data_IF_748457238702
#
_entry.id   IF_748457238702
#
_cell.length_a   1.000
_cell.length_b   1.000
_cell.length_c   1.000
_cell.angle_alpha   90.00
_cell.angle_beta   90.00
_cell.angle_gamma   90.00
#
_symmetry.space_group_name_H-M   'P 1'
#
loop_
_entity.id
_entity.type
_entity.pdbx_description
1 polymer ?
#
# COMPACT_ATOMS: atom_id res chain seq x y z
N UNK A 1 10.43 -14.87 -0.45
CA UNK A 1 9.41 -14.82 -1.69
C UNK A 1 8.40 -13.92 -1.15
N UNK A 2 8.12 -12.68 -2.03
CA UNK A 2 7.58 -11.37 -2.15
C UNK A 2 6.29 -11.52 -2.04
N UNK A 3 5.27 -11.52 -0.93
CA UNK A 3 4.12 -11.80 -0.57
C UNK A 3 3.05 -10.96 -2.06
N UNK A 4 2.69 -11.42 -3.36
CA UNK A 4 2.08 -10.42 -4.04
C UNK A 4 0.68 -10.40 -3.51
N UNK A 5 0.35 -9.08 -3.63
CA UNK A 5 -1.05 -8.59 -3.07
C UNK A 5 -1.17 -7.82 -3.87
N UNK A 6 -2.83 -7.83 -4.85
CA UNK A 6 -3.33 -7.40 -5.80
C UNK A 6 -4.50 -6.57 -5.00
N UNK A 7 -4.70 -5.09 -4.92
CA UNK A 7 -5.74 -4.29 -4.36
C UNK A 7 -6.94 -4.88 -5.36
N UNK A 8 -8.00 -4.94 -5.25
CA UNK A 8 -8.84 -5.00 -6.66
C UNK A 8 -9.68 -3.78 -6.35
N UNK A 9 -9.69 -2.85 -7.47
CA UNK A 9 -10.31 -1.84 -7.52
C UNK A 9 -11.34 -2.05 -8.61
N UNK A 10 -12.77 -1.44 -8.41
CA UNK A 10 -13.87 -1.51 -9.11
C UNK A 10 -14.00 -1.58 -10.57
N UNK A 11 -12.79 -1.32 -11.00
CA UNK A 11 -12.44 -1.23 -12.66
C UNK A 11 -12.48 -2.54 -13.24
N UNK A 12 -11.95 -3.55 -12.34
CA UNK A 12 -11.89 -5.06 -12.48
C UNK A 12 -13.13 -6.15 -12.37
N UNK A 13 -14.24 -5.25 -12.39
CA UNK A 13 -15.43 -5.98 -12.89
C UNK A 13 -16.23 -6.96 -11.96
N UNK A 14 -16.31 -8.21 -12.92
CA UNK A 14 -17.30 -9.18 -12.42
C UNK A 14 -16.61 -10.07 -10.95
N UNK A 15 -15.64 -10.02 -10.81
CA UNK A 15 -14.87 -10.73 -9.95
C UNK A 15 -14.61 -9.54 -8.56
N UNK A 16 -14.77 -8.59 -8.86
CA UNK A 16 -14.79 -7.17 -8.09
C UNK A 16 -15.79 -6.92 -7.34
N UNK A 17 -16.93 -7.28 -7.92
CA UNK A 17 -18.42 -7.48 -7.41
C UNK A 17 -19.00 -8.63 -6.60
N UNK A 18 -18.10 -9.81 -6.90
CA UNK A 18 -18.46 -11.34 -6.41
C UNK A 18 -17.40 -11.40 -5.04
N UNK A 19 -16.06 -10.64 -4.60
CA UNK A 19 -15.35 -10.63 -3.63
C UNK A 19 -16.26 -9.87 -2.74
N UNK A 20 -16.47 -8.79 -2.56
CA UNK A 20 -17.02 -8.30 -2.60
C UNK A 20 -18.50 -8.48 -1.90
N UNK A 21 -19.08 -8.99 -2.97
CA UNK A 21 -21.21 -9.93 -2.15
C UNK A 21 -20.33 -10.89 -1.37
N UNK A 22 -19.14 -12.04 -1.25
CA UNK A 22 -18.61 -12.98 -0.82
C UNK A 22 -18.38 -12.38 0.77
N UNK A 23 -17.67 -11.46 1.26
CA UNK A 23 -17.32 -10.67 2.37
C UNK A 23 -18.76 -9.92 3.15
N UNK A 24 -19.43 -9.67 2.02
CA UNK A 24 -20.70 -8.55 2.56
C UNK A 24 -21.41 -10.18 3.12
N UNK A 25 -22.23 -11.03 2.38
CA UNK A 25 -22.86 -11.94 2.94
C UNK A 25 -22.00 -12.20 4.28
N UNK A 26 -20.48 -13.20 3.82
CA UNK A 26 -19.87 -13.38 5.46
C UNK A 26 -19.84 -12.35 6.46
N UNK A 27 -19.74 -11.16 6.99
CA UNK A 27 -20.19 -10.09 7.49
C UNK A 27 -21.20 -10.28 7.96
N UNK A 28 -22.66 -10.25 7.34
CA UNK A 28 -23.85 -10.72 7.49
C UNK A 28 -24.47 -11.72 8.29
N UNK A 29 -23.69 -13.00 7.86
CA UNK A 29 -23.83 -13.76 8.53
C UNK A 29 -22.73 -14.38 9.56
N UNK A 30 -21.96 -13.15 9.88
CA UNK A 30 -20.76 -14.00 11.24
C UNK A 30 -19.94 -14.60 10.78
N UNK A 31 -19.74 -15.06 9.59
CA UNK A 31 -18.95 -15.97 8.92
C UNK A 31 -19.43 -17.20 9.52
N UNK A 32 -20.61 -17.55 9.43
CA UNK A 32 -20.84 -18.69 10.01
C UNK A 32 -20.72 -20.17 9.06
N UNK A 33 -20.18 -21.06 9.12
CA UNK A 33 -20.17 -21.75 8.15
C UNK A 33 -18.98 -21.58 7.51
N UNK A 34 -18.10 -20.41 7.60
CA UNK A 34 -17.32 -19.74 6.04
C UNK A 34 -15.79 -20.16 6.98
N UNK A 35 -15.26 -21.08 6.56
CA UNK A 35 -13.96 -21.19 6.50
C UNK A 35 -12.99 -20.21 6.25
N UNK A 36 -12.32 -19.12 7.60
CA UNK A 36 -11.63 -18.03 7.38
C UNK A 36 -11.18 -17.93 8.59
N UNK A 37 -9.97 -16.79 8.35
CA UNK A 37 -8.79 -16.58 9.39
C UNK A 37 -9.06 -14.90 9.69
N UNK A 38 -8.73 -14.54 10.91
CA UNK A 38 -8.90 -13.29 11.15
C UNK A 38 -7.71 -12.91 11.92
N UNK A 39 -7.50 -11.49 11.60
CA UNK A 39 -6.71 -10.39 12.40
C UNK A 39 -7.17 -9.10 13.04
N UNK A 40 -6.81 -8.91 13.77
CA UNK A 40 -7.09 -7.44 14.50
C UNK A 40 -6.01 -6.38 14.96
N UNK A 41 -5.55 -5.70 14.53
CA UNK A 41 -4.59 -4.62 15.00
C UNK A 41 -5.33 -2.82 16.31
N UNK A 42 -4.96 -2.67 16.54
CA UNK A 42 -5.56 -0.94 17.26
C UNK A 42 -4.14 -0.38 17.41
N UNK A 43 -4.13 0.74 16.42
CA UNK A 43 -3.41 1.49 16.38
C UNK A 43 -3.89 3.04 16.96
N UNK A 44 -3.02 3.48 18.24
CA UNK A 44 -3.17 5.15 18.72
C UNK A 44 -2.29 5.78 18.22
N UNK A 45 -2.25 6.90 17.87
CA UNK A 45 -1.02 8.15 17.16
C UNK A 45 -2.15 9.45 16.95
N UNK A 46 -1.23 10.70 17.60
CA UNK A 46 -1.79 11.92 17.15
C UNK A 46 -3.35 12.39 17.36
N UNK A 47 -4.11 11.89 18.35
CA UNK A 47 -5.10 11.52 19.15
C UNK A 47 -6.14 10.88 17.94
N UNK A 48 -5.71 10.24 17.10
CA UNK A 48 -6.84 9.49 16.62
C UNK A 48 -6.29 7.66 17.08
N UNK A 49 -7.49 6.99 16.94
CA UNK A 49 -7.82 5.82 17.28
C UNK A 49 -8.02 5.00 15.60
N UNK A 50 -7.38 3.85 15.26
CA UNK A 50 -7.25 3.36 13.97
C UNK A 50 -7.63 1.79 14.52
N UNK A 51 -8.43 0.93 14.39
CA UNK A 51 -8.96 -0.07 14.11
C UNK A 51 -9.04 -0.79 13.05
N UNK A 52 -7.92 -1.93 12.50
CA UNK A 52 -7.85 -2.87 11.90
C UNK A 52 -8.33 -3.85 11.99
N UNK A 53 -9.24 -4.60 11.08
CA UNK A 53 -9.76 -5.54 11.16
C UNK A 53 -9.33 -6.52 9.77
N UNK A 54 -8.20 -7.33 9.87
CA UNK A 54 -8.19 -8.36 8.30
C UNK A 54 -8.76 -9.55 8.53
N UNK A 55 -9.34 -9.91 7.10
CA UNK A 55 -10.02 -11.82 6.96
C UNK A 55 -9.46 -12.05 6.04
N UNK A 56 -9.11 -13.18 5.85
CA UNK A 56 -8.64 -14.34 4.98
C UNK A 56 -9.89 -15.31 4.60
N UNK A 57 -10.11 -15.35 3.15
CA UNK A 57 -10.40 -17.18 2.96
C UNK A 57 -9.65 -17.75 1.37
N UNK A 58 -9.89 -18.93 2.02
CA UNK A 58 -8.91 -19.83 1.24
C UNK A 58 -9.56 -20.01 -0.20
N UNK A 59 -11.38 -20.34 -0.10
CA UNK A 59 -11.93 -21.37 -1.04
C UNK A 59 -12.14 -20.02 -1.36
N UNK A 60 -11.66 -20.43 -3.69
CA UNK A 60 -11.34 -19.51 -4.49
C UNK A 60 -11.83 -20.23 -6.03
N UNK A 61 -12.16 -21.19 -5.49
CA UNK A 61 -13.51 -22.05 -6.72
C UNK A 61 -14.30 -21.96 -7.18
N UNK A 62 -14.65 -20.90 -6.42
CA UNK A 62 -15.98 -20.41 -6.37
C UNK A 62 -16.37 -18.93 -7.05
N UNK A 63 -15.21 -18.27 -7.20
CA UNK A 63 -15.16 -17.00 -7.80
C UNK A 63 -15.03 -17.12 -9.33
N UNK A 64 -15.55 -16.30 -10.07
CA UNK A 64 -16.33 -15.93 -11.26
C UNK A 64 -14.66 -15.07 -11.68
N UNK A 65 -14.15 -15.70 -12.78
CA UNK A 65 -12.90 -14.97 -13.18
C UNK A 65 -11.80 -15.54 -12.43
N UNK A 66 -11.59 -16.04 -11.31
CA UNK A 66 -10.32 -16.43 -10.51
C UNK A 66 -9.27 -17.39 -11.61
N UNK A 67 -10.04 -18.21 -12.56
CA UNK A 67 -9.30 -18.88 -13.71
C UNK A 67 -7.69 -17.94 -14.13
N UNK A 68 -8.27 -16.84 -14.39
CA UNK A 68 -7.24 -15.74 -14.84
C UNK A 68 -5.92 -15.35 -14.21
N UNK A 69 -6.21 -15.72 -12.96
CA UNK A 69 -5.20 -15.28 -11.79
C UNK A 69 -3.92 -16.87 -11.44
N UNK A 70 -3.54 -17.68 -12.04
CA UNK A 70 -3.14 -18.38 -11.65
C UNK A 70 -2.25 -19.18 -10.46
N UNK A 71 -2.01 -18.24 -9.82
CA UNK A 71 -1.64 -18.37 -8.61
C UNK A 71 -2.54 -17.47 -7.49
N UNK A 72 -3.79 -17.51 -7.84
CA UNK A 72 -4.71 -16.99 -6.75
C UNK A 72 -4.62 -18.29 -5.65
N UNK A 73 -5.06 -17.95 -4.52
CA UNK A 73 -4.54 -19.09 -3.16
C UNK A 73 -5.69 -18.45 -2.31
N UNK A 74 -5.98 -17.29 -2.44
CA UNK A 74 -7.04 -16.54 -1.26
C UNK A 74 -7.07 -15.62 -1.33
N UNK A 75 -8.22 -14.95 -0.76
CA UNK A 75 -9.08 -13.50 -0.84
C UNK A 75 -8.77 -13.29 0.46
N UNK A 76 -8.44 -11.45 0.64
CA UNK A 76 -8.23 -11.03 1.37
C UNK A 76 -9.11 -9.59 1.74
N UNK A 77 -9.64 -9.60 2.92
CA UNK A 77 -10.83 -8.07 2.96
C UNK A 77 -9.56 -6.98 4.31
N UNK A 78 -9.89 -6.00 4.45
CA UNK A 78 -8.98 -5.65 5.40
C UNK A 78 -10.00 -4.20 5.84
N UNK A 79 -10.94 -4.37 6.90
CA UNK A 79 -11.63 -2.79 7.30
C UNK A 79 -10.93 -2.18 8.41
N UNK A 80 -11.17 -0.86 7.82
CA UNK A 80 -10.09 0.34 8.47
C UNK A 80 -11.80 1.22 9.19
N UNK A 81 -11.76 1.52 10.31
CA UNK A 81 -12.32 2.11 11.74
C UNK A 81 -11.45 3.24 11.94
N UNK A 82 -11.64 4.61 11.80
CA UNK A 82 -10.66 5.63 12.03
C UNK A 82 -11.49 6.45 13.07
N UNK A 83 -11.53 6.90 14.36
CA UNK A 83 -11.88 7.60 15.43
C UNK A 83 -11.36 9.02 15.43
N UNK A 84 -11.70 9.98 15.39
CA UNK A 84 -11.03 11.34 16.38
C UNK A 84 -12.25 11.49 16.70
N UNK A 85 -11.92 12.37 18.41
CA UNK A 85 -12.43 13.30 19.22
C UNK A 85 -13.21 14.23 17.83
N UNK A 86 -14.72 14.69 18.05
CA UNK A 86 -15.45 15.35 17.32
C UNK A 86 -15.42 15.86 16.01
N UNK A 87 -15.29 14.14 15.10
CA UNK A 87 -15.50 14.54 13.77
C UNK A 87 -15.75 12.52 14.03
N UNK A 88 -16.79 12.49 13.12
CA UNK A 88 -17.53 11.21 12.49
C UNK A 88 -16.44 10.03 12.21
N UNK A 89 -16.98 9.07 12.72
CA UNK A 89 -15.84 8.25 12.31
C UNK A 89 -15.57 7.14 11.11
N UNK A 90 -14.61 7.06 10.25
CA UNK A 90 -14.57 6.48 9.14
C UNK A 90 -14.31 5.40 8.90
N UNK A 91 -15.39 4.16 8.63
CA UNK A 91 -15.16 3.04 7.84
C UNK A 91 -14.66 2.76 6.19
N UNK A 92 -13.97 2.29 6.27
CA UNK A 92 -13.03 2.28 4.94
C UNK A 92 -13.18 0.64 4.57
N UNK A 93 -13.32 0.06 3.49
CA UNK A 93 -13.34 -1.99 3.45
C UNK A 93 -11.87 -1.55 2.30
N UNK A 94 -11.14 -2.40 1.83
CA UNK A 94 -10.56 -2.99 0.77
C UNK A 94 -10.40 -4.38 0.58
N UNK A 95 -10.27 -4.97 -0.29
CA UNK A 95 -10.43 -6.36 -0.95
C UNK A 95 -9.13 -6.82 -1.75
N UNK A 96 -8.70 -7.51 -1.30
CA UNK A 96 -7.15 -8.19 -2.13
C UNK A 96 -7.33 -9.48 -3.25
N UNK A 97 -6.26 -9.98 -3.73
CA UNK A 97 -6.37 -11.25 -4.34
C UNK A 97 -4.86 -11.68 -3.93
N UNK A 98 -4.64 -12.75 -3.32
CA UNK A 98 -3.46 -13.09 -2.44
C UNK A 98 -3.37 -14.57 -3.32
N UNK A 99 -1.95 -14.46 -3.30
CA UNK A 99 -0.88 -15.51 -3.98
C UNK A 99 -0.35 -16.05 -2.40
N UNK A 100 -0.88 -16.19 -0.96
CA UNK A 100 -0.33 -16.79 -0.12
C UNK A 100 -1.83 -17.86 0.21
N UNK A 101 -1.42 -18.79 1.04
CA UNK A 101 -2.73 -19.68 1.71
C UNK A 101 -3.24 -18.46 2.88
N UNK A 102 -4.46 -18.77 3.37
CA UNK A 102 -5.40 -18.27 4.36
C UNK A 102 -4.38 -18.03 5.79
N UNK A 103 -3.95 -16.47 5.66
CA UNK A 103 -3.19 -16.40 7.04
C UNK A 103 -2.96 -14.73 6.99
N UNK A 104 -4.09 -14.42 8.05
CA UNK A 104 -4.68 -13.21 8.50
C UNK A 104 -3.78 -12.16 8.55
N UNK A 105 -3.04 -12.95 9.59
CA UNK A 105 -1.78 -12.47 10.31
C UNK A 105 -0.85 -11.97 9.08
N UNK A 106 -0.14 -12.86 8.15
CA UNK A 106 0.95 -12.65 7.14
C UNK A 106 0.19 -11.40 6.11
N UNK A 107 -1.13 -11.85 5.61
CA UNK A 107 -1.87 -10.38 5.28
C UNK A 107 -1.64 -9.26 5.68
N UNK A 108 -1.85 -9.02 6.92
CA UNK A 108 -1.64 -7.88 7.37
C UNK A 108 -0.47 -7.39 7.64
N UNK A 109 0.87 -8.20 7.84
CA UNK A 109 2.20 -8.05 7.79
C UNK A 109 2.42 -7.05 6.35
N UNK A 110 2.07 -7.73 5.38
CA UNK A 110 2.39 -6.92 4.09
C UNK A 110 1.05 -6.21 3.66
N UNK A 111 0.06 -5.91 3.41
CA UNK A 111 -0.43 -5.13 3.80
C UNK A 111 -0.06 -3.83 4.42
N UNK A 112 0.28 -3.73 5.78
CA UNK A 112 1.19 -2.51 6.53
C UNK A 112 2.50 -2.51 5.98
N UNK A 113 3.41 -3.76 5.31
CA UNK A 113 4.63 -3.21 4.78
C UNK A 113 4.71 -2.50 3.64
N UNK A 114 3.45 -2.45 2.65
CA UNK A 114 3.26 -2.30 1.61
C UNK A 114 2.76 -0.71 1.57
N UNK A 115 1.90 -0.35 2.42
CA UNK A 115 1.65 0.75 2.81
C UNK A 115 2.54 2.04 3.31
N UNK A 116 3.48 0.77 4.04
CA UNK A 116 4.50 1.81 4.64
C UNK A 116 5.64 2.01 3.49
N UNK A 117 5.50 1.33 2.63
CA UNK A 117 6.81 1.56 1.28
C UNK A 117 5.96 2.34 -0.05
N UNK A 118 4.91 3.26 0.34
CA UNK A 118 4.18 4.23 -0.63
C UNK A 118 4.29 5.38 0.14
N UNK A 119 3.93 4.96 1.73
CA UNK A 119 3.91 6.49 2.76
C UNK A 119 5.19 6.96 2.39
N UNK A 120 6.02 6.40 3.09
CA UNK A 120 7.51 6.65 2.58
C UNK A 120 8.21 7.34 1.58
N UNK A 121 7.92 6.79 0.69
CA UNK A 121 7.91 7.16 -1.30
C UNK A 121 7.73 8.34 -1.21
N UNK A 122 6.36 8.57 -0.71
CA UNK A 122 5.21 9.97 -1.55
C UNK A 122 6.19 10.78 -0.55
N UNK A 123 6.56 10.57 0.85
CA UNK A 123 6.73 11.56 1.52
C UNK A 123 8.39 12.45 0.94
N UNK A 124 9.31 11.22 0.83
CA UNK A 124 10.14 11.65 0.14
C UNK A 124 10.20 12.10 -1.34
N UNK A 125 8.62 12.60 -1.89
CA UNK A 125 8.82 12.85 -3.35
C UNK A 125 8.09 14.28 -3.08
N UNK A 126 7.30 14.21 -2.30
CA UNK A 126 6.64 15.67 -1.94
C UNK A 126 6.98 16.43 -0.65
N UNK A 127 7.78 16.38 0.05
CA UNK A 127 8.52 16.95 0.52
C UNK A 127 9.84 17.01 -0.01
N UNK A 128 10.97 16.16 0.12
CA UNK A 128 12.03 15.76 -0.78
C UNK A 128 12.41 16.11 -1.70
N UNK A 129 11.39 15.98 -2.89
CA UNK A 129 11.69 16.40 -4.12
C UNK A 129 10.18 17.49 -4.13
N UNK A 130 9.42 18.12 -3.49
CA UNK A 130 8.55 19.27 -3.63
C UNK A 130 7.35 18.77 -4.74
N UNK A 131 7.24 17.50 -5.61
CA UNK A 131 6.53 17.21 -6.40
C UNK A 131 4.65 18.12 -6.47
N UNK A 132 4.40 18.33 -5.64
CA UNK A 132 3.14 18.85 -5.64
C UNK A 132 3.28 20.32 -5.84
N UNK A 133 4.31 20.68 -5.23
CA UNK A 133 4.36 22.31 -6.23
C UNK A 133 4.87 22.49 -7.73
N UNK A 134 5.43 21.29 -8.46
CA UNK A 134 5.79 21.77 -9.64
C UNK A 134 4.50 21.61 -10.84
N UNK A 135 4.16 22.71 -11.28
CA UNK A 135 3.11 23.03 -12.49
C UNK A 135 3.73 22.10 -13.69
N UNK A 136 4.61 20.94 -13.95
CA UNK A 136 5.12 20.36 -14.94
C UNK A 136 3.58 19.72 -15.57
N UNK A 137 3.18 20.49 -16.80
CA UNK A 137 1.98 20.05 -17.56
C UNK A 137 1.73 19.53 -19.06
N UNK A 138 3.12 19.94 -19.27
CA UNK A 138 3.17 20.38 -21.20
C UNK A 138 4.11 18.62 -21.52
N UNK A 139 2.87 17.87 -22.49
CA UNK A 139 3.65 16.57 -22.81
C UNK A 139 3.90 15.46 -21.98
N UNK A 140 5.30 14.88 -22.76
CA UNK A 140 5.50 13.68 -21.20
C UNK A 140 6.24 14.46 -20.20
N UNK A 141 6.34 15.17 -19.69
CA UNK A 141 6.98 16.51 -18.82
C UNK A 141 6.95 15.65 -17.49
N UNK A 142 5.49 15.66 -16.84
CA UNK A 142 5.30 14.59 -15.91
C UNK A 142 5.65 12.98 -15.59
N UNK A 143 5.65 12.68 -16.46
CA UNK A 143 6.46 11.26 -16.46
C UNK A 143 7.88 11.26 -16.61
N UNK A 144 8.26 11.79 -17.60
CA UNK A 144 10.09 11.75 -17.93
C UNK A 144 10.27 12.15 -15.83
N UNK A 145 9.90 13.46 -15.45
CA UNK A 145 10.14 13.85 -14.36
C UNK A 145 9.57 13.14 -13.05
N UNK A 146 8.75 12.16 -12.96
CA UNK A 146 8.51 11.02 -11.87
C UNK A 146 9.54 10.08 -11.80
N UNK A 147 9.96 9.51 -13.32
CA UNK A 147 10.96 8.63 -13.55
C UNK A 147 12.49 8.84 -12.88
N UNK A 148 12.50 10.00 -13.67
CA UNK A 148 13.83 10.59 -12.78
C UNK A 148 14.07 11.03 -11.39
N UNK A 149 12.88 11.47 -10.57
CA UNK A 149 12.93 11.94 -9.07
C UNK A 149 12.89 10.55 -8.70
N UNK A 150 12.12 9.21 -9.30
CA UNK A 150 12.43 7.75 -8.33
C UNK A 150 13.84 7.09 -8.56
N UNK A 151 14.11 7.76 -9.45
CA UNK A 151 16.54 6.96 -10.02
C UNK A 151 16.62 7.89 -8.74
N UNK A 152 16.69 9.20 -8.54
CA UNK A 152 17.18 9.84 -8.02
C UNK A 152 17.20 9.95 -6.58
N UNK A 153 15.96 9.30 -5.68
CA UNK A 153 15.16 8.84 -4.13
C UNK A 153 15.89 7.74 -3.99
N UNK A 154 15.79 6.91 -5.36
CA UNK A 154 16.38 5.44 -4.88
C UNK A 154 17.70 5.70 -4.36
N UNK A 155 19.09 6.18 -5.07
CA UNK A 155 20.19 6.47 -5.39
C UNK A 155 20.51 7.36 -3.77
N UNK A 156 19.59 8.31 -3.42
CA UNK A 156 19.76 9.07 -1.90
C UNK A 156 19.51 8.31 -0.44
N UNK A 157 18.25 7.67 -0.72
CA UNK A 157 18.31 6.64 0.12
C UNK A 157 19.23 4.83 0.29
N UNK A 158 19.79 5.02 -0.76
CA UNK A 158 21.27 4.08 -0.79
C UNK A 158 22.72 4.65 -0.10
N UNK A 159 22.81 5.60 -0.51
CA UNK A 159 23.46 6.57 0.22
C UNK A 159 23.85 6.74 1.44
N UNK A 160 24.74 6.61 2.20
CA UNK A 160 24.83 6.59 3.99
C UNK A 160 26.12 7.46 4.27
N UNK A 161 26.95 7.81 3.52
CA UNK A 161 27.99 8.81 3.49
C UNK A 161 27.57 10.29 4.62
N UNK A 162 26.24 10.64 4.21
CA UNK A 162 25.43 11.90 4.84
C UNK A 162 24.40 11.36 5.95
N UNK A 163 24.63 11.60 7.21
CA UNK A 163 23.61 11.20 8.00
C UNK A 163 23.02 12.42 8.11
N UNK A 164 22.38 12.33 7.04
CA UNK A 164 21.00 13.98 6.71
C UNK A 164 19.67 13.44 6.41
N UNK A 165 18.98 13.86 6.12
CA UNK A 165 17.57 13.70 5.26
C UNK A 165 17.66 14.16 4.23
N UNK A 166 16.71 13.65 3.28
CA UNK A 166 17.13 13.33 1.96
C UNK A 166 16.54 14.76 1.46
N UNK A 167 16.15 15.51 1.37
CA UNK A 167 16.28 16.81 1.10
C UNK A 167 17.62 17.27 1.75
N UNK A 168 18.36 17.54 2.43
CA UNK A 168 19.77 18.00 2.68
C UNK A 168 20.49 16.75 1.91
N UNK A 169 20.50 15.78 1.99
CA UNK A 169 21.13 15.08 0.75
C UNK A 169 21.33 15.45 -0.40
N UNK A 170 19.88 15.54 -1.18
CA UNK A 170 19.61 16.21 -2.32
C UNK A 170 20.46 17.70 -2.68
N UNK A 171 20.23 18.86 -1.82
CA UNK A 171 21.12 19.94 -1.73
C UNK A 171 22.17 19.79 -2.11
N UNK A 172 22.79 18.63 -0.91
CA UNK A 172 24.71 18.88 -1.05
C UNK A 172 24.94 18.61 -2.38
N UNK A 173 24.04 17.19 -3.00
CA UNK A 173 24.40 16.65 -4.48
C UNK A 173 24.16 17.79 -4.85
N UNK A 174 23.12 18.68 -5.08
CA UNK A 174 23.44 19.70 -6.04
C UNK A 174 24.58 20.89 -5.86
N UNK A 175 25.54 21.06 -4.79
CA UNK A 175 26.07 21.73 -4.46
C UNK A 175 27.54 21.91 -4.36
N UNK A 176 27.88 19.91 -4.11
CA UNK A 176 29.62 19.67 -4.40
C UNK A 176 29.70 18.67 -5.01
N UNK A 177 30.12 18.92 -6.08
CA UNK A 177 30.45 18.05 -6.92
C UNK A 177 31.40 16.84 -7.22
N UNK A 178 32.01 16.91 -6.25
CA UNK A 178 33.00 15.56 -5.38
C UNK A 178 31.68 15.24 -4.60
N UNK A 179 30.89 15.34 -4.01
CA UNK A 179 30.10 14.33 -3.21
C UNK A 179 28.91 13.61 -4.10
N UNK A 180 28.55 14.32 -5.27
CA UNK A 180 27.95 13.84 -6.58
C UNK A 180 28.42 12.98 -7.40
N UNK A 181 30.29 12.81 -7.93
CA UNK A 181 30.89 11.96 -8.26
C UNK A 181 31.07 10.79 -7.80
N UNK A 182 31.04 10.95 -6.23
CA UNK A 182 32.11 9.74 -5.43
C UNK A 182 31.19 8.38 -4.90
N UNK A 183 30.14 9.78 -4.67
CA UNK A 183 29.47 8.81 -3.29
C UNK A 183 27.75 8.50 -3.69
N UNK A 184 27.51 8.72 -4.70
CA UNK A 184 25.69 8.53 -5.42
C UNK A 184 25.95 7.56 -6.58
N UNK A 185 26.88 7.49 -7.62
CA UNK A 185 27.02 6.48 -8.10
C UNK A 185 27.29 5.14 -8.12
#
# INVERSE_FOLDING_TARGET
>A
MSTLQLPLKGNQGDLYNDVVQLFDHACQTQFQGIEHDSYQTVEKGHGRIEHRTYWTMGQTDYLLGAERWAQLKSIGCVESCRRQPGHPGTLQRRYYLLSIESDAQRFADAVRSHWGIENQLHWILDVGFREDKLRACQGCSAQNLSVIRHLAANLLQQESTAKCGIKAKRLKAGWDDNYSTTDIC
#
